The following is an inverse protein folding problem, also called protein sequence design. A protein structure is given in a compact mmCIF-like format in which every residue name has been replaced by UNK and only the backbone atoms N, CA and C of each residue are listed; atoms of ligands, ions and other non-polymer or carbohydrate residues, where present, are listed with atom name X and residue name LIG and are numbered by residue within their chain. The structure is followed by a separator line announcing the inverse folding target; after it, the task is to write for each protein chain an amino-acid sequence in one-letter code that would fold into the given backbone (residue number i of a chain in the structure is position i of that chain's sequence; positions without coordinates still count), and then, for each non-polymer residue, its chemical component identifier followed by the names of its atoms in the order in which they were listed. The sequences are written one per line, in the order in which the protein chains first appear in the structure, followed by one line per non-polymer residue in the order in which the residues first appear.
data_IF_855925846853
#
_entry.id   IF_855925846853
#
_cell.length_a   1.000
_cell.length_b   1.000
_cell.length_c   1.000
_cell.angle_alpha   90.00
_cell.angle_beta   90.00
_cell.angle_gamma   90.00
#
_symmetry.space_group_name_H-M   'P 1'
#
loop_
_entity.id
_entity.type
_entity.pdbx_description
1 polymer ?
#
# COMPACT_ATOMS: atom_id res chain seq x y z
N UNK A 1 -34.55 57.98 -39.46
CA UNK A 1 -34.41 57.67 -37.55
C UNK A 1 -34.01 55.96 -37.86
N UNK A 2 -33.34 55.49 -37.45
CA UNK A 2 -33.12 53.95 -37.20
C UNK A 2 -33.14 53.26 -35.92
N UNK A 3 -34.12 52.69 -36.21
CA UNK A 3 -35.12 51.64 -34.52
C UNK A 3 -33.73 50.64 -34.51
N UNK A 4 -33.47 50.69 -32.83
CA UNK A 4 -32.31 49.98 -32.58
C UNK A 4 -33.34 48.73 -31.93
N UNK A 5 -32.96 47.68 -32.46
CA UNK A 5 -33.30 46.47 -32.10
C UNK A 5 -33.21 46.16 -30.50
N UNK A 6 -34.42 45.87 -29.64
CA UNK A 6 -34.19 45.43 -28.35
C UNK A 6 -34.03 43.71 -28.23
N UNK A 7 -33.01 43.36 -27.95
CA UNK A 7 -32.68 42.25 -27.77
C UNK A 7 -33.39 42.13 -26.70
N UNK A 8 -33.89 40.79 -27.00
CA UNK A 8 -34.56 40.26 -25.86
C UNK A 8 -34.01 39.44 -24.53
N UNK A 9 -34.83 39.95 -23.62
CA UNK A 9 -33.41 39.74 -22.23
C UNK A 9 -33.36 38.10 -21.87
N UNK A 10 -34.42 37.27 -22.89
CA UNK A 10 -34.01 36.07 -22.70
C UNK A 10 -32.78 34.79 -23.36
N UNK A 11 -32.80 36.02 -24.25
CA UNK A 11 -31.31 35.14 -24.90
C UNK A 11 -29.98 36.06 -24.29
N UNK A 12 -30.26 37.36 -23.87
CA UNK A 12 -29.20 37.29 -22.75
C UNK A 12 -29.15 36.67 -21.51
N UNK A 13 -30.10 36.03 -20.67
CA UNK A 13 -29.56 34.60 -20.14
C UNK A 13 -29.66 33.78 -20.55
N UNK A 14 -29.72 33.49 -21.89
CA UNK A 14 -29.17 32.33 -22.62
C UNK A 14 -27.79 32.20 -22.56
N UNK A 15 -27.41 33.36 -23.06
CA UNK A 15 -25.57 33.93 -23.00
C UNK A 15 -24.89 33.47 -21.81
N UNK A 16 -25.43 34.31 -21.21
CA UNK A 16 -25.03 34.38 -19.46
C UNK A 16 -24.89 33.19 -18.55
N UNK A 17 -26.19 32.43 -19.21
CA UNK A 17 -25.62 30.58 -18.91
C UNK A 17 -24.73 29.80 -19.32
N UNK A 18 -24.83 29.85 -20.49
CA UNK A 18 -23.27 29.52 -21.34
C UNK A 18 -21.83 29.49 -21.09
N UNK A 19 -21.89 30.97 -20.48
CA UNK A 19 -20.95 32.16 -20.07
C UNK A 19 -20.45 31.60 -18.36
N UNK A 20 -20.88 30.64 -17.44
CA UNK A 20 -20.81 30.39 -16.14
C UNK A 20 -19.61 29.33 -17.32
N UNK A 21 -18.33 29.68 -17.34
CA UNK A 21 -17.28 28.73 -17.52
C UNK A 21 -17.25 27.73 -16.23
N UNK A 22 -17.80 26.42 -16.35
CA UNK A 22 -17.68 25.46 -15.75
C UNK A 22 -16.12 25.95 -15.13
N UNK A 23 -16.10 26.09 -13.71
CA UNK A 23 -15.15 25.56 -12.99
C UNK A 23 -14.36 24.44 -13.04
N UNK A 24 -13.29 24.48 -13.88
CA UNK A 24 -12.57 23.94 -14.58
C UNK A 24 -11.94 22.73 -13.26
N UNK A 25 -13.18 22.26 -12.46
CA UNK A 25 -12.58 21.33 -11.09
C UNK A 25 -11.96 20.90 -11.47
N UNK A 26 -10.16 20.77 -11.59
CA UNK A 26 -9.29 19.52 -11.70
C UNK A 26 -9.69 18.62 -10.94
N UNK A 27 -10.40 18.24 -12.19
CA UNK A 27 -10.56 16.74 -11.55
C UNK A 27 -8.98 15.98 -10.75
N UNK A 28 -9.07 15.38 -9.57
CA UNK A 28 -7.63 15.18 -9.25
C UNK A 28 -7.81 13.89 -9.46
N UNK A 29 -6.62 13.49 -10.50
CA UNK A 29 -6.94 12.08 -10.60
C UNK A 29 -6.38 11.42 -9.85
N UNK A 30 -7.29 10.72 -10.03
CA UNK A 30 -7.33 9.56 -8.57
C UNK A 30 -6.45 8.37 -9.28
N UNK A 31 -5.39 7.38 -8.13
CA UNK A 31 -4.98 6.53 -8.17
C UNK A 31 -5.36 5.40 -8.05
N UNK A 32 -5.84 4.22 -8.82
CA UNK A 32 -6.71 2.72 -8.47
C UNK A 32 -5.67 1.82 -7.98
N UNK A 33 -5.89 1.54 -6.85
CA UNK A 33 -4.71 0.48 -6.29
C UNK A 33 -5.75 -1.23 -6.06
N UNK A 34 -5.03 -1.91 -6.76
CA UNK A 34 -5.40 -3.19 -6.33
C UNK A 34 -4.01 -3.79 -4.86
N UNK A 35 -4.73 -4.16 -3.62
CA UNK A 35 -3.77 -4.97 -3.05
C UNK A 35 -4.18 -6.17 -2.37
N UNK A 36 -3.71 -7.15 -2.92
CA UNK A 36 -3.66 -8.66 -2.71
C UNK A 36 -2.70 -9.37 -1.65
N UNK A 37 -3.30 -9.49 -0.69
CA UNK A 37 -2.42 -10.04 0.67
C UNK A 37 -2.70 -11.58 1.15
N UNK A 38 -1.98 -12.16 1.38
CA UNK A 38 -1.56 -13.27 1.70
C UNK A 38 -2.32 -14.06 2.90
N UNK A 39 -1.73 -13.15 3.68
CA UNK A 39 -2.57 -13.01 5.04
C UNK A 39 -4.33 -12.68 5.26
N UNK A 40 -4.57 -13.50 6.41
CA UNK A 40 -5.92 -12.78 6.19
C UNK A 40 -6.71 -11.80 7.14
N UNK A 41 -5.22 -11.94 8.06
CA UNK A 41 -5.13 -10.21 9.50
C UNK A 41 -4.47 -9.31 9.39
N UNK A 42 -3.16 -10.02 9.34
CA UNK A 42 -2.49 -8.85 9.81
C UNK A 42 -2.04 -7.51 8.74
N UNK A 43 -2.02 -8.07 7.62
CA UNK A 43 -1.28 -7.19 6.14
C UNK A 43 -2.92 -6.12 5.98
N UNK A 44 -4.36 -7.28 5.82
CA UNK A 44 -5.47 -6.99 5.26
C UNK A 44 -5.96 -5.57 6.39
N UNK A 45 -5.45 -6.23 7.99
CA UNK A 45 -6.04 -5.01 8.43
C UNK A 45 -5.48 -3.56 8.54
N UNK A 46 -3.57 -3.78 8.36
CA UNK A 46 -2.69 -3.08 8.66
C UNK A 46 -3.70 -2.02 7.25
N UNK A 47 -3.64 -2.82 5.84
CA UNK A 47 -4.04 -1.62 5.25
C UNK A 47 -5.21 -1.41 4.53
N UNK A 48 -6.31 -1.57 5.45
CA UNK A 48 -7.95 -1.54 5.81
C UNK A 48 -7.85 0.27 6.92
N UNK A 49 -7.22 -0.33 7.58
CA UNK A 49 -6.68 1.19 8.59
C UNK A 49 -5.81 2.47 8.39
N UNK A 50 -5.20 2.19 7.10
CA UNK A 50 -4.93 3.08 6.26
C UNK A 50 -5.18 3.69 5.25
N UNK A 51 -6.89 2.84 4.95
CA UNK A 51 -7.51 3.25 3.39
C UNK A 51 -8.40 4.23 3.97
N UNK A 52 -8.67 4.09 5.00
CA UNK A 52 -9.46 5.32 6.16
C UNK A 52 -8.86 6.83 5.65
N UNK A 53 -7.72 6.84 5.58
CA UNK A 53 -6.38 8.01 5.50
C UNK A 53 -6.52 8.40 3.93
N UNK A 54 -6.81 7.41 2.55
CA UNK A 54 -7.12 7.48 1.15
C UNK A 54 -8.11 8.42 0.61
N UNK A 55 -8.38 8.89 -0.38
CA UNK A 55 -9.50 9.06 -0.58
C UNK A 55 -10.58 7.48 -1.14
N UNK A 56 -11.74 8.01 -0.78
CA UNK A 56 -12.27 6.71 -0.68
C UNK A 56 -12.92 6.02 -2.64
N UNK A 57 -12.59 4.90 -2.26
CA UNK A 57 -12.25 4.02 -3.43
C UNK A 57 -11.51 3.95 -4.26
N UNK A 58 -10.21 4.74 -3.93
CA UNK A 58 -9.00 4.72 -4.67
C UNK A 58 -8.24 3.13 -4.07
N UNK A 59 -8.33 2.26 -3.42
CA UNK A 59 -8.16 0.79 -3.13
C UNK A 59 -8.85 0.13 -2.78
N UNK A 60 -8.49 -1.09 -3.27
CA UNK A 60 -9.44 -2.20 -3.40
C UNK A 60 -8.31 -3.51 -2.75
N UNK A 61 -8.92 -4.03 -2.07
CA UNK A 61 -8.18 -4.89 -0.71
C UNK A 61 -9.34 -6.18 -1.33
N UNK A 62 -8.47 -7.36 -1.60
CA UNK A 62 -8.55 -8.72 -1.44
C UNK A 62 -7.29 -9.42 -0.93
N UNK A 63 -7.65 -10.55 -0.28
CA UNK A 63 -7.37 -11.69 0.44
C UNK A 63 -7.44 -12.93 0.07
N UNK A 64 -6.13 -13.29 -0.36
CA UNK A 64 -6.07 -14.87 -0.94
C UNK A 64 -6.48 -15.86 0.13
N UNK A 65 -6.95 -15.71 0.64
CA UNK A 65 -7.60 -16.94 2.12
C UNK A 65 -7.51 -18.32 1.62
N UNK A 66 -6.65 -19.05 0.50
CA UNK A 66 -6.69 -19.97 0.17
C UNK A 66 -5.08 -20.82 0.54
N UNK A 67 -4.33 -20.03 1.31
CA UNK A 67 -2.68 -20.23 1.38
C UNK A 67 -2.13 -21.06 0.18
N UNK A 68 -2.27 -20.06 -0.90
CA UNK A 68 -1.67 -20.65 -2.37
C UNK A 68 -0.16 -20.06 -2.10
N UNK A 69 0.80 -20.93 -2.34
CA UNK A 69 1.89 -20.60 -2.57
C UNK A 69 2.04 -19.47 -3.20
N UNK A 70 3.33 -18.48 -2.70
CA UNK A 70 3.37 -16.80 -3.39
C UNK A 70 3.30 -17.16 -4.55
N UNK A 71 3.62 -17.90 -5.62
CA UNK A 71 3.08 -17.63 -7.23
C UNK A 71 2.00 -17.60 -7.26
N UNK A 72 0.98 -18.10 -6.77
CA UNK A 72 -0.21 -18.38 -7.02
C UNK A 72 -0.87 -17.29 -6.35
N UNK A 73 -0.49 -16.71 -5.41
CA UNK A 73 -0.77 -15.34 -5.00
C UNK A 73 -0.21 -13.91 -6.27
N UNK A 74 0.21 -14.42 -6.99
CA UNK A 74 0.62 -13.48 -8.24
C UNK A 74 -0.16 -13.70 -9.32
N UNK A 75 -0.68 -14.92 -9.28
CA UNK A 75 -1.72 -15.36 -10.29
C UNK A 75 -2.86 -15.07 -10.23
N UNK A 76 -3.15 -15.24 -8.62
CA UNK A 76 -4.50 -14.72 -8.44
C UNK A 76 -5.05 -13.13 -8.58
N UNK A 77 -3.99 -12.34 -8.24
CA UNK A 77 -3.60 -11.00 -8.57
C UNK A 77 -3.99 -10.57 -9.72
N UNK A 78 -3.31 -11.14 -10.67
CA UNK A 78 -3.34 -11.18 -12.37
C UNK A 78 -4.78 -11.46 -12.56
N UNK A 79 -5.27 -12.31 -11.90
CA UNK A 79 -6.69 -12.83 -12.38
C UNK A 79 -7.85 -11.70 -11.80
N UNK A 80 -7.09 -10.67 -10.49
CA UNK A 80 -8.28 -10.26 -9.95
C UNK A 80 -8.17 -8.54 -11.24
N UNK A 81 -7.10 -8.30 -11.43
CA UNK A 81 -7.08 -6.91 -12.20
C UNK A 81 -7.72 -7.59 -13.43
N UNK A 82 -7.52 -8.32 -14.28
CA UNK A 82 -7.59 -8.87 -15.42
C UNK A 82 -9.50 -8.55 -15.58
N UNK A 83 -10.13 -9.49 -14.28
CA UNK A 83 -11.55 -9.64 -14.55
C UNK A 83 -12.31 -7.98 -13.98
N UNK A 84 -11.79 -7.41 -13.62
CA UNK A 84 -12.25 -6.11 -13.04
C UNK A 84 -12.84 -5.20 -14.18
N UNK A 85 -14.43 -4.78 -13.88
CA UNK A 85 -14.36 -3.95 -14.55
C UNK A 85 -13.97 -2.17 -14.28
N UNK A 86 -12.98 -2.22 -13.34
CA UNK A 86 -12.53 -1.04 -12.86
C UNK A 86 -10.86 -1.22 -13.34
N UNK A 87 -10.25 -0.46 -14.18
CA UNK A 87 -9.12 -0.44 -14.52
C UNK A 87 -8.04 -0.09 -12.83
N UNK A 88 -7.02 -0.97 -12.96
CA UNK A 88 -6.15 -0.31 -11.56
C UNK A 88 -4.79 0.23 -12.46
N UNK A 89 -4.24 1.29 -12.06
CA UNK A 89 -3.21 1.71 -12.39
C UNK A 89 -1.90 1.31 -11.54
N UNK A 90 -2.11 0.60 -9.99
CA UNK A 90 -1.17 -0.29 -9.44
C UNK A 90 -1.90 -1.19 -8.98
N UNK A 91 -1.18 -2.13 -9.15
CA UNK A 91 -1.44 -3.77 -8.52
C UNK A 91 -0.05 -4.21 -8.11
N UNK A 92 -0.56 -4.63 -6.37
CA UNK A 92 0.15 -5.25 -5.46
C UNK A 92 -0.24 -6.25 -4.97
N UNK A 93 1.38 -6.99 -4.56
CA UNK A 93 1.10 -8.50 -3.60
C UNK A 93 1.76 -8.46 -1.99
N UNK A 94 1.36 -8.66 -1.34
CA UNK A 94 1.88 -8.28 0.03
C UNK A 94 2.14 -10.18 0.91
N UNK A 95 3.18 -10.39 0.84
CA UNK A 95 3.24 -11.54 1.44
C UNK A 95 4.81 -11.71 1.92
N UNK A 96 4.87 -12.99 2.87
CA UNK A 96 5.78 -13.16 3.78
C UNK A 96 6.86 -14.14 3.01
N UNK A 97 8.06 -13.86 3.48
CA UNK A 97 9.14 -15.04 3.32
C UNK A 97 8.51 -16.70 3.67
N UNK A 98 8.15 -16.52 5.21
CA UNK A 98 7.70 -17.61 5.72
C UNK A 98 8.64 -19.27 5.49
N UNK A 99 7.67 -20.47 5.70
CA UNK A 99 7.96 -21.60 5.60
C UNK A 99 8.20 -22.17 3.78
N UNK A 100 8.01 -20.65 2.98
CA UNK A 100 7.67 -21.47 1.24
C UNK A 100 9.32 -21.64 1.08
N UNK A 101 9.52 -22.55 0.11
CA UNK A 101 10.05 -22.91 -0.82
C UNK A 101 11.75 -21.56 -1.53
N UNK A 102 12.55 -21.00 -1.51
CA UNK A 102 13.31 -19.75 -1.25
C UNK A 102 13.11 -19.73 -2.94
N UNK A 103 13.34 -20.58 -4.26
CA UNK A 103 12.71 -20.81 -5.51
C UNK A 103 11.29 -20.44 -6.03
N UNK A 104 10.43 -20.52 -4.86
CA UNK A 104 8.79 -20.30 -4.91
C UNK A 104 8.99 -18.47 -4.63
N UNK A 105 9.50 -18.18 -3.86
CA UNK A 105 9.54 -16.81 -3.16
C UNK A 105 10.37 -15.38 -4.05
N UNK A 106 11.36 -16.64 -4.36
CA UNK A 106 12.32 -15.58 -5.88
C UNK A 106 11.57 -16.00 -6.85
N UNK A 107 10.96 -17.01 -7.22
CA UNK A 107 10.40 -16.72 -8.68
C UNK A 107 8.78 -15.54 -8.60
N UNK A 108 8.07 -16.13 -7.23
CA UNK A 108 7.00 -15.00 -7.46
C UNK A 108 7.36 -13.30 -7.34
N UNK A 109 8.46 -13.05 -6.77
CA UNK A 109 8.58 -11.86 -7.50
C UNK A 109 8.85 -11.76 -8.56
N UNK A 110 9.69 -11.92 -9.33
CA UNK A 110 10.46 -12.30 -10.78
C UNK A 110 8.68 -12.57 -11.78
N UNK A 111 7.94 -13.67 -11.05
CA UNK A 111 6.66 -13.08 -11.97
C UNK A 111 6.07 -12.09 -11.97
N UNK A 112 5.80 -11.41 -10.82
CA UNK A 112 5.16 -10.25 -10.59
C UNK A 112 5.59 -8.93 -11.65
N UNK A 113 6.88 -9.08 -11.62
CA UNK A 113 7.92 -7.95 -12.21
C UNK A 113 7.33 -8.14 -13.53
N UNK A 114 7.55 -9.00 -14.14
CA UNK A 114 7.22 -9.72 -15.60
C UNK A 114 5.82 -9.20 -15.95
N UNK A 115 4.98 -9.25 -14.70
CA UNK A 115 3.32 -8.90 -15.16
C UNK A 115 2.80 -7.56 -14.65
N UNK A 116 3.63 -6.80 -14.54
CA UNK A 116 3.17 -4.82 -14.09
C UNK A 116 2.68 -5.39 -12.62
N UNK A 117 2.83 -6.11 -11.98
CA UNK A 117 2.39 -6.55 -10.79
C UNK A 117 3.85 -6.06 -9.73
N UNK A 118 3.28 -5.13 -8.55
CA UNK A 118 4.41 -5.05 -7.60
C UNK A 118 4.62 -5.69 -6.29
N UNK A 119 5.26 -6.08 -5.89
CA UNK A 119 5.22 -6.81 -4.26
C UNK A 119 5.64 -6.21 -3.08
N UNK A 120 5.24 -6.27 -2.60
CA UNK A 120 5.58 -5.78 -1.16
C UNK A 120 6.15 -6.84 -0.29
N UNK A 121 6.72 -7.64 -0.18
CA UNK A 121 7.29 -8.39 0.71
C UNK A 121 7.87 -8.47 1.73
N UNK A 122 7.99 -9.43 3.20
CA UNK A 122 9.00 -9.57 4.12
C UNK A 122 9.49 -10.33 4.30
N UNK A 123 10.91 -10.41 5.12
CA UNK A 123 11.66 -11.33 5.51
C UNK A 123 11.73 -11.37 6.81
N UNK A 124 11.66 -12.43 8.02
CA UNK A 124 10.35 -13.57 7.46
C UNK A 124 9.22 -13.23 7.84
N UNK A 125 8.85 -12.15 8.53
CA UNK A 125 7.48 -11.73 8.48
C UNK A 125 6.88 -10.26 8.69
N UNK A 126 5.50 -10.22 8.71
CA UNK A 126 4.71 -8.56 8.31
C UNK A 126 5.49 -7.89 9.68
N UNK A 127 5.59 -8.62 10.74
CA UNK A 127 6.10 -8.16 12.05
C UNK A 127 6.96 -7.19 12.13
N UNK A 128 8.11 -7.48 10.91
CA UNK A 128 9.36 -6.98 10.96
C UNK A 128 8.77 -5.18 10.76
N UNK A 129 7.84 -4.69 9.59
CA UNK A 129 7.52 -3.62 9.56
C UNK A 129 6.76 -2.70 10.93
N UNK A 130 6.39 -3.73 11.56
CA UNK A 130 5.86 -2.98 12.42
C UNK A 130 7.32 -2.64 13.58
N UNK A 131 7.84 -3.35 13.62
CA UNK A 131 9.21 -3.04 14.20
C UNK A 131 10.17 -2.01 13.89
N UNK A 132 9.93 -1.72 13.06
CA UNK A 132 10.60 -0.84 12.09
C UNK A 132 9.46 0.80 12.85
N UNK A 133 8.58 0.91 13.44
CA UNK A 133 7.82 1.97 13.78
C UNK A 133 8.40 2.50 15.14
N UNK A 134 9.38 1.72 15.55
CA UNK A 134 9.40 1.47 16.85
C UNK A 134 10.99 1.99 17.21
N UNK A 135 11.99 0.46 16.52
CA UNK A 135 13.32 0.53 16.69
C UNK A 135 13.99 -0.07 15.00
N UNK A 136 15.07 0.33 14.92
CA UNK A 136 15.90 0.13 14.06
C UNK A 136 16.04 -1.62 14.07
N UNK A 137 15.64 -2.90 13.14
CA UNK A 137 15.85 -3.85 13.38
C UNK A 137 16.98 -3.87 12.43
N UNK A 138 18.37 -4.89 12.70
CA UNK A 138 19.09 -5.24 11.61
C UNK A 138 19.54 -6.20 11.49
N UNK A 139 19.35 -7.36 12.39
CA UNK A 139 19.39 -8.61 12.54
C UNK A 139 18.46 -9.24 11.99
N UNK A 140 18.56 -10.53 11.36
CA UNK A 140 17.19 -11.29 10.70
C UNK A 140 16.80 -11.83 12.92
N UNK A 141 15.46 -11.76 12.60
CA UNK A 141 14.56 -12.42 14.04
C UNK A 141 13.65 -13.67 13.78
N UNK A 142 13.64 -14.70 14.75
CA UNK A 142 12.57 -15.77 14.40
C UNK A 142 10.60 -14.98 14.20
N UNK A 143 10.25 -16.00 13.43
CA UNK A 143 8.82 -15.24 13.29
C UNK A 143 8.50 -15.39 14.88
N UNK A 144 8.28 -16.24 15.87
CA UNK A 144 8.14 -16.35 17.35
C UNK A 144 8.70 -15.36 17.86
N UNK A 145 9.61 -14.58 17.50
CA UNK A 145 10.28 -13.47 18.36
C UNK A 145 9.88 -12.31 18.80
N UNK A 146 9.19 -11.94 16.57
CA UNK A 146 8.67 -10.32 16.53
C UNK A 146 7.54 -10.19 17.50
N UNK A 147 6.58 -11.21 18.38
CA UNK A 147 5.78 -10.45 18.86
C UNK A 147 6.38 -10.26 20.23
N UNK A 148 7.44 -11.02 21.05
CA UNK A 148 7.84 -10.54 22.37
C UNK A 148 8.73 -9.10 22.00
N UNK A 149 9.31 -8.60 20.45
CA UNK A 149 9.91 -7.61 20.48
C UNK A 149 8.96 -6.54 20.23
N UNK A 150 7.41 -6.61 19.79
CA UNK A 150 6.70 -5.40 19.43
C UNK A 150 5.84 -5.29 20.72
N UNK A 151 5.71 -6.11 21.28
CA UNK A 151 5.12 -5.90 22.98
C UNK A 151 6.33 -5.55 23.84
N UNK A 152 7.45 -5.90 23.96
CA UNK A 152 8.47 -4.75 25.02
C UNK A 152 8.66 -3.46 24.49
N UNK A 153 8.34 -2.93 22.43
CA UNK A 153 8.48 -1.74 22.72
C UNK A 153 7.14 -0.67 22.80
N UNK A 154 6.02 -1.65 22.68
CA UNK A 154 4.79 -0.94 23.13
C UNK A 154 5.12 -0.98 24.74
N UNK A 155 5.69 -1.88 25.46
CA UNK A 155 4.95 -2.05 27.41
C UNK A 155 5.89 -0.55 27.65
N UNK A 156 6.78 -0.39 27.06
CA UNK A 156 7.84 0.76 27.27
C UNK A 156 6.95 2.42 27.18
N UNK A 157 6.39 2.64 26.57
CA UNK A 157 4.47 3.33 26.50
C UNK A 157 4.12 3.44 28.04
N UNK A 158 3.59 4.55 28.45
CA UNK A 158 2.99 4.65 29.65
C UNK A 158 1.71 3.90 29.09
N UNK A 159 1.12 3.72 30.46
CA UNK A 159 -0.40 3.06 30.48
C UNK A 159 -0.38 1.63 29.79
N UNK A 160 0.43 1.23 28.84
CA UNK A 160 0.86 0.00 28.21
C UNK A 160 1.37 -1.01 28.78
N UNK A 161 1.91 -1.24 29.91
CA UNK A 161 2.85 -2.49 30.75
C UNK A 161 2.42 -3.80 30.72
N UNK A 162 0.79 -3.49 30.41
CA UNK A 162 0.40 -5.29 30.53
C UNK A 162 -0.06 -5.65 28.86
N UNK A 163 0.57 -4.95 27.68
CA UNK A 163 0.00 -5.31 26.34
C UNK A 163 0.52 -6.49 26.10
N UNK A 164 -0.55 -7.00 25.07
CA UNK A 164 -0.48 -8.36 24.75
C UNK A 164 -0.70 -7.96 22.62
N UNK A 165 0.00 -8.54 22.24
CA UNK A 165 0.04 -8.76 20.75
C UNK A 165 -0.75 -9.64 19.76
N UNK A 166 -1.69 -9.62 19.47
CA UNK A 166 -2.74 -10.12 18.74
C UNK A 166 -3.04 -10.19 17.43
N UNK A 167 -2.35 -11.22 16.01
CA UNK A 167 -2.16 -10.77 14.67
C UNK A 167 -3.90 -10.35 14.31
N UNK A 168 -4.98 -10.05 15.18
CA UNK A 168 -6.02 -9.74 14.50
C UNK A 168 -6.67 -8.50 15.65
N UNK A 169 -5.63 -8.06 16.15
CA UNK A 169 -5.68 -7.27 17.04
C UNK A 169 -5.76 -5.72 16.44
N UNK A 170 -6.80 -4.85 15.80
CA UNK A 170 -6.84 -3.64 14.99
C UNK A 170 -6.42 -2.39 15.70
N UNK A 171 -6.22 -2.81 17.04
CA UNK A 171 -5.77 -1.68 17.70
C UNK A 171 -4.28 -1.28 17.34
N UNK A 172 -3.59 -2.46 16.76
CA UNK A 172 -2.26 -2.71 16.65
C UNK A 172 -2.03 -1.45 15.71
N UNK A 173 -2.92 -1.65 14.18
CA UNK A 173 -2.32 -0.30 13.80
C UNK A 173 -2.61 0.87 14.45
N UNK A 174 -3.72 1.53 15.79
CA UNK A 174 -3.67 2.73 16.59
C UNK A 174 -2.52 2.92 16.81
N UNK A 175 -1.54 1.98 17.68
CA UNK A 175 -0.79 1.82 18.62
C UNK A 175 0.54 2.23 17.74
N UNK A 176 0.70 1.98 16.21
CA UNK A 176 1.77 2.26 15.36
C UNK A 176 1.48 3.54 14.98
N UNK A 177 0.69 4.32 14.58
CA UNK A 177 -0.20 5.68 15.03
C UNK A 177 0.61 6.43 15.98
N UNK A 178 -0.30 6.36 17.08
CA UNK A 178 0.15 6.87 18.10
C UNK A 178 1.22 6.88 18.72
N UNK A 179 2.18 6.03 18.72
CA UNK A 179 3.12 5.44 19.43
C UNK A 179 4.64 5.44 18.83
N UNK A 180 4.29 5.27 17.40
CA UNK A 180 5.57 4.70 16.12
C UNK A 180 5.83 5.98 15.43
N UNK A 181 7.29 5.52 14.47
CA UNK A 181 7.10 6.56 13.95
C UNK A 181 6.99 5.96 12.40
N UNK A 182 5.99 6.31 11.64
CA UNK A 182 5.98 5.88 9.83
C UNK A 182 7.03 6.23 8.84
N UNK A 183 7.67 7.74 9.35
CA UNK A 183 8.09 7.91 8.22
C UNK A 183 10.11 7.77 8.31
N UNK A 184 10.38 7.13 9.73
CA UNK A 184 11.52 6.90 10.75
C UNK A 184 11.49 5.46 9.68
N UNK A 185 10.42 4.16 9.55
CA UNK A 185 10.46 3.15 9.61
C UNK A 185 10.57 2.95 7.51
N UNK A 186 10.31 3.70 6.86
CA UNK A 186 10.01 4.21 5.98
C UNK A 186 11.74 4.13 5.79
N UNK A 187 12.15 4.84 6.61
CA UNK A 187 13.82 5.16 6.11
C UNK A 187 14.74 4.27 6.44
N UNK A 188 14.44 3.46 8.00
CA UNK A 188 14.69 2.12 7.93
C UNK A 188 14.60 1.25 7.07
N UNK A 189 13.84 1.05 6.48
CA UNK A 189 13.14 -0.27 5.38
C UNK A 189 14.16 0.20 4.45
N UNK A 190 14.28 1.01 3.85
CA UNK A 190 15.53 1.54 2.72
C UNK A 190 16.51 1.38 2.92
N UNK A 191 17.39 1.62 4.29
CA UNK A 191 18.47 1.51 4.55
C UNK A 191 18.89 -0.49 4.83
N UNK A 192 17.85 -1.02 5.43
CA UNK A 192 17.97 -2.48 5.14
C UNK A 192 18.00 -3.09 3.36
N UNK A 193 16.97 -2.80 2.73
CA UNK A 193 17.08 -2.65 1.52
C UNK A 193 18.38 -2.85 0.99
N UNK A 194 19.16 -1.19 0.90
CA UNK A 194 20.53 -1.04 0.67
C UNK A 194 21.56 -2.12 0.55
N UNK A 195 21.44 -3.00 1.19
CA UNK A 195 22.42 -3.81 1.94
C UNK A 195 22.01 -4.76 1.17
N UNK A 196 21.48 -5.52 0.24
CA UNK A 196 21.43 -6.63 -0.76
C UNK A 196 21.10 -5.87 -2.47
N UNK A 197 21.98 -5.93 -3.13
CA UNK A 197 22.00 -6.14 -4.33
C UNK A 197 21.79 -7.04 -5.49
N UNK A 198 22.03 -8.10 -4.94
CA UNK A 198 21.05 -9.66 -5.72
C UNK A 198 19.74 -10.02 -5.70
N UNK A 199 19.68 -10.70 -6.52
CA UNK A 199 18.46 -10.76 -6.58
C UNK A 199 17.57 -12.30 -5.95
N UNK A 200 18.54 -12.71 -4.58
CA UNK A 200 18.21 -13.79 -4.11
C UNK A 200 17.13 -13.02 -3.30
N UNK A 201 16.70 -12.80 -3.23
CA UNK A 201 15.29 -12.16 -2.09
C UNK A 201 15.15 -12.91 -1.07
N UNK A 202 14.93 -14.35 -1.20
CA UNK A 202 14.51 -15.31 0.26
C UNK A 202 15.64 -14.73 1.30
N UNK A 203 17.14 -14.45 0.92
CA UNK A 203 18.34 -14.49 1.70
C UNK A 203 18.32 -12.77 2.53
N UNK A 204 17.68 -11.92 1.89
CA UNK A 204 17.35 -10.57 2.19
C UNK A 204 16.81 -10.66 3.62
N UNK A 205 17.53 -11.44 4.39
CA UNK A 205 17.02 -11.43 5.91
C UNK A 205 17.97 -10.39 7.13
N UNK A 206 17.40 -9.28 7.64
CA UNK A 206 15.83 -8.65 7.71
C UNK A 206 15.51 -7.57 6.51
N UNK A 207 14.78 -7.72 5.96
CA UNK A 207 14.36 -6.75 4.53
C UNK A 207 12.59 -6.93 4.56
N UNK A 208 12.13 -5.61 4.51
CA UNK A 208 10.78 -5.33 3.93
C UNK A 208 10.70 -4.36 2.87
N UNK A 209 9.56 -4.55 1.40
CA UNK A 209 9.72 -3.79 0.54
C UNK A 209 7.98 -2.97 0.93
N UNK A 210 7.32 -3.52 1.94
CA UNK A 210 6.12 -2.32 2.44
C UNK A 210 6.13 -1.42 2.08
N UNK A 211 7.41 -0.49 2.41
CA UNK A 211 7.34 1.11 2.43
C UNK A 211 7.55 1.18 1.15
N UNK A 212 7.54 0.83 -0.02
CA UNK A 212 7.23 1.22 -0.94
C UNK A 212 5.74 1.31 -1.59
N UNK A 213 5.48 0.33 -0.89
CA UNK A 213 3.83 0.69 -1.65
C UNK A 213 3.21 1.31 -0.18
N UNK A 214 3.59 1.81 0.90
CA UNK A 214 3.17 3.02 1.57
C UNK A 214 3.77 4.10 0.76
N UNK A 215 4.82 4.44 0.02
CA UNK A 215 5.46 5.68 -0.75
C UNK A 215 4.44 6.12 -1.33
N UNK A 216 4.00 5.00 -2.38
CA UNK A 216 2.91 5.16 -3.14
C UNK A 216 1.62 5.17 -2.90
N UNK A 217 1.10 4.92 -1.80
CA UNK A 217 -0.67 5.32 -1.20
C UNK A 217 -0.51 6.62 -0.57
N UNK A 218 0.36 7.20 -0.06
CA UNK A 218 1.04 8.45 0.22
C UNK A 218 1.28 9.91 -0.29
N UNK A 219 1.61 9.41 -1.57
CA UNK A 219 1.91 10.16 -3.06
C UNK A 219 1.58 9.89 -3.93
N UNK A 220 0.12 9.43 -3.85
CA UNK A 220 -0.02 8.88 -5.58
C UNK A 220 -0.27 9.85 -6.48
N UNK A 221 0.20 11.19 -6.30
CA UNK A 221 0.46 12.38 -7.08
C UNK A 221 2.14 11.69 -8.38
N UNK A 222 2.78 11.42 -7.24
CA UNK A 222 4.30 10.80 -7.80
C UNK A 222 4.26 9.31 -8.77
N UNK A 223 3.08 8.68 -8.51
CA UNK A 223 2.90 7.26 -9.63
C UNK A 223 1.72 8.55 -10.73
N UNK A 224 1.02 9.21 -10.99
CA UNK A 224 0.31 9.91 -11.96
C UNK A 224 1.36 10.03 -12.66
N UNK A 225 2.41 11.05 -12.29
CA UNK A 225 3.87 11.45 -13.26
C UNK A 225 4.28 10.57 -13.36
N UNK A 226 5.13 9.42 -12.96
CA UNK A 226 4.97 8.59 -13.43
C UNK A 226 4.82 7.85 -14.74
N UNK A 227 3.18 7.59 -14.54
CA UNK A 227 2.35 7.00 -15.60
C UNK A 227 2.21 8.08 -17.11
N UNK A 228 2.49 9.11 -16.62
CA UNK A 228 2.42 10.05 -17.76
C UNK A 228 3.94 10.49 -18.72
N UNK A 229 4.97 9.90 -17.65
CA UNK A 229 5.92 9.77 -18.39
C UNK A 229 6.57 8.28 -19.04
N UNK A 230 5.98 7.62 -19.08
CA UNK A 230 6.12 6.11 -19.83
C UNK A 230 5.39 6.24 -21.09
N UNK A 231 4.07 7.18 -21.00
CA UNK A 231 3.11 7.19 -22.81
C UNK A 231 3.99 8.23 -23.51
#
# INVERSE_FOLDING_TARGET
MARVAKIDNVIKKRFEREEKKRSVEIRTKLVYFLIVCEGEKTEPNYFKALEDKLPRGTVELKVDGIGRNTIGLVDYAIRQRDISCRKYDRVWVVFDKDDFPDDNFNGAIIKAHANSVNCAWTNEAFELWFLLHFQFVNTGLKRADYKAYLEREIRKKSGFVKYKYLKNDFCTFSFLENYGNQEQAIEWAKQLKQKYTDQRYSTHNPCTRVHELIEELLNPQDVLNGLESEK
#
